data_IF_969681887812
#
_entry.id   IF_969681887812
#
_cell.length_a   1.000
_cell.length_b   1.000
_cell.length_c   1.000
_cell.angle_alpha   90.00
_cell.angle_beta   90.00
_cell.angle_gamma   90.00
#
_symmetry.space_group_name_H-M   'P 1'
#
loop_
_entity.id
_entity.type
_entity.pdbx_description
1 polymer ?
#
# COMPACT_ATOMS: atom_id res chain seq x y z
N UNK A 1 -20.12 -4.71 15.78
CA UNK A 1 -18.86 -5.26 14.76
C UNK A 1 -19.60 -4.21 13.49
N UNK A 2 -18.64 -3.75 12.66
CA UNK A 2 -19.12 -2.75 11.46
C UNK A 2 -19.30 -3.62 10.74
N UNK A 3 -19.49 -4.86 10.23
CA UNK A 3 -19.63 -5.71 8.79
C UNK A 3 -20.94 -5.82 8.51
N UNK A 4 -22.07 -4.91 9.07
CA UNK A 4 -23.14 -4.29 8.48
C UNK A 4 -23.06 -3.60 7.69
N UNK A 5 -22.36 -2.63 8.14
CA UNK A 5 -21.97 -1.28 7.28
C UNK A 5 -21.04 -1.85 5.61
N UNK A 6 -20.81 -3.01 5.37
CA UNK A 6 -20.47 -3.51 4.28
C UNK A 6 -22.00 -4.14 3.32
N UNK A 7 -23.09 -3.56 3.97
CA UNK A 7 -24.04 -4.07 3.22
C UNK A 7 -25.34 -2.82 3.19
N UNK A 8 -25.01 -1.98 3.74
CA UNK A 8 -25.52 -0.52 4.49
C UNK A 8 -26.36 -0.35 3.07
N UNK A 9 -25.90 -0.68 1.45
CA UNK A 9 -26.65 -0.12 0.57
C UNK A 9 -28.25 -1.17 0.33
N UNK A 10 -27.97 -2.34 1.30
CA UNK A 10 -29.09 -2.83 0.81
C UNK A 10 -30.17 -2.79 2.48
N UNK A 11 -30.01 -2.39 3.62
CA UNK A 11 -30.76 -1.96 4.84
C UNK A 11 -29.73 -1.43 6.10
N UNK A 12 -30.29 -0.57 7.32
CA UNK A 12 -29.47 -0.15 7.87
C UNK A 12 -28.87 -1.34 9.09
N UNK A 13 -29.57 -2.82 9.10
CA UNK A 13 -29.19 -4.56 9.58
C UNK A 13 -29.33 -5.16 8.50
N UNK A 14 -28.41 -5.88 9.35
CA UNK A 14 -28.39 -7.84 8.52
C UNK A 14 -29.97 -8.04 8.06
N UNK A 15 -30.21 -8.06 8.85
CA UNK A 15 -31.86 -9.19 8.71
C UNK A 15 -32.69 -7.86 7.65
N UNK A 16 -32.80 -6.12 7.94
CA UNK A 16 -33.10 -5.70 6.96
C UNK A 16 -32.38 -5.94 5.26
N UNK A 17 -31.27 -5.93 5.15
CA UNK A 17 -30.25 -6.24 4.10
C UNK A 17 -30.83 -7.32 3.30
N UNK A 18 -31.17 -8.50 4.24
CA UNK A 18 -31.70 -9.70 3.78
C UNK A 18 -32.67 -9.82 3.14
N UNK A 19 -34.32 -9.14 3.60
CA UNK A 19 -35.16 -8.85 3.75
C UNK A 19 -35.16 -8.08 2.26
N UNK A 20 -34.39 -7.11 2.02
CA UNK A 20 -34.52 -5.99 0.62
C UNK A 20 -33.79 -6.96 -0.59
N UNK A 21 -32.77 -7.79 -0.05
CA UNK A 21 -31.88 -8.57 -0.83
C UNK A 21 -33.22 -9.69 -1.80
N UNK A 22 -34.26 -10.23 -1.34
CA UNK A 22 -35.22 -11.07 -1.13
C UNK A 22 -36.26 -10.39 -1.56
N UNK A 23 -36.47 -9.43 -1.49
CA UNK A 23 -37.25 -8.62 -2.19
C UNK A 23 -37.44 -8.01 -3.55
N UNK A 24 -35.96 -7.55 -3.95
CA UNK A 24 -35.06 -7.23 -4.46
C UNK A 24 -34.41 -8.64 -5.65
N UNK A 25 -34.75 -9.70 -6.30
CA UNK A 25 -33.66 -10.46 -6.54
C UNK A 25 -33.14 -10.53 -7.90
N UNK A 26 -33.70 -9.99 -8.83
CA UNK A 26 -32.92 -8.74 -10.11
C UNK A 26 -31.88 -7.99 -9.66
N UNK A 27 -32.35 -7.20 -8.70
CA UNK A 27 -31.18 -6.03 -8.26
C UNK A 27 -30.17 -6.86 -7.74
N UNK A 28 -30.27 -7.87 -6.82
CA UNK A 28 -29.22 -8.26 -6.49
C UNK A 28 -28.40 -9.72 -7.63
N UNK A 29 -29.02 -9.99 -8.75
CA UNK A 29 -28.06 -10.84 -9.49
C UNK A 29 -27.63 -9.44 -10.61
N UNK A 30 -28.11 -8.27 -10.96
CA UNK A 30 -26.95 -6.84 -11.60
C UNK A 30 -26.23 -6.52 -10.81
N UNK A 31 -26.10 -6.49 -9.03
CA UNK A 31 -25.28 -6.29 -8.55
C UNK A 31 -23.95 -7.01 -8.56
N UNK A 32 -23.73 -8.17 -8.82
CA UNK A 32 -22.85 -9.25 -9.08
C UNK A 32 -21.69 -9.13 -10.14
N UNK A 33 -22.52 -8.11 -11.45
CA UNK A 33 -21.84 -7.43 -12.46
C UNK A 33 -21.80 -6.07 -12.66
N UNK A 34 -22.45 -5.18 -12.01
CA UNK A 34 -22.01 -3.90 -11.81
C UNK A 34 -22.21 -3.09 -10.39
N UNK A 35 -21.52 -2.06 -10.29
CA UNK A 35 -22.67 -0.67 -9.54
C UNK A 35 -22.64 0.42 -9.71
N UNK A 36 -24.43 0.62 -10.09
CA UNK A 36 -24.82 1.55 -10.68
C UNK A 36 -24.14 3.04 -10.11
N UNK A 37 -23.57 3.46 -8.85
CA UNK A 37 -23.23 4.59 -8.41
C UNK A 37 -21.78 4.63 -8.22
N UNK A 38 -20.99 3.39 -8.59
CA UNK A 38 -19.84 3.76 -8.61
C UNK A 38 -19.14 2.96 -9.79
N UNK A 39 -19.12 3.30 -11.37
CA UNK A 39 -18.70 2.93 -12.49
C UNK A 39 -17.49 1.62 -12.81
N UNK A 40 -16.41 2.40 -11.26
CA UNK A 40 -15.32 1.56 -11.86
C UNK A 40 -15.41 0.59 -10.64
N UNK A 41 -16.16 0.59 -9.57
CA UNK A 41 -16.50 -0.61 -9.04
C UNK A 41 -17.20 -1.69 -10.29
N UNK A 42 -18.15 -1.55 -10.81
CA UNK A 42 -18.45 -2.12 -11.61
C UNK A 42 -17.76 -2.72 -13.21
N UNK A 43 -16.64 -1.78 -13.21
CA UNK A 43 -15.58 -2.55 -14.50
C UNK A 43 -14.81 -4.02 -13.25
N UNK A 44 -14.24 -3.14 -12.36
CA UNK A 44 -13.57 -4.13 -11.62
C UNK A 44 -14.56 -5.61 -11.14
N UNK A 45 -15.74 -5.57 -10.80
CA UNK A 45 -16.75 -6.85 -11.07
C UNK A 45 -16.73 -7.55 -12.63
N UNK A 46 -16.57 -7.00 -13.33
CA UNK A 46 -16.82 -7.68 -14.69
C UNK A 46 -15.70 -7.98 -14.88
N UNK A 47 -14.54 -7.40 -14.90
CA UNK A 47 -12.99 -8.09 -14.93
C UNK A 47 -12.57 -8.97 -13.93
N UNK A 48 -13.16 -9.25 -12.70
CA UNK A 48 -13.48 -10.09 -11.79
C UNK A 48 -13.60 -11.52 -12.25
N UNK A 49 -14.50 -12.15 -13.08
CA UNK A 49 -14.74 -13.02 -13.98
C UNK A 49 -13.82 -13.20 -14.72
N UNK A 50 -13.43 -12.12 -15.44
CA UNK A 50 -12.28 -12.57 -16.56
C UNK A 50 -10.93 -13.03 -15.65
N UNK A 51 -10.87 -12.53 -15.03
CA UNK A 51 -9.22 -12.84 -14.10
C UNK A 51 -10.08 -14.32 -13.55
N UNK A 52 -10.66 -14.62 -13.15
CA UNK A 52 -11.15 -16.01 -12.87
C UNK A 52 -11.47 -17.36 -13.34
N UNK A 53 -12.49 -16.78 -14.72
CA UNK A 53 -12.11 -17.98 -15.48
C UNK A 53 -11.28 -18.06 -16.74
N UNK A 54 -10.75 -17.16 -16.97
CA UNK A 54 -10.24 -17.22 -18.45
C UNK A 54 -8.69 -17.60 -18.37
N UNK A 55 -7.96 -17.37 -17.36
CA UNK A 55 -7.00 -18.75 -16.83
C UNK A 55 -7.41 -20.02 -16.82
N UNK A 56 -8.40 -20.22 -16.56
CA UNK A 56 -8.99 -21.80 -17.07
C UNK A 56 -9.81 -22.27 -18.58
N UNK A 57 -9.77 -21.34 -19.31
CA UNK A 57 -9.94 -21.30 -20.49
C UNK A 57 -11.64 -21.48 -20.42
N UNK A 58 -12.27 -20.67 -19.52
CA UNK A 58 -13.91 -20.85 -19.03
C UNK A 58 -14.14 -22.25 -18.87
N UNK A 59 -13.28 -23.04 -18.93
CA UNK A 59 -13.89 -24.51 -18.84
C UNK A 59 -14.65 -25.36 -17.54
N UNK A 60 -14.42 -24.09 -16.25
CA UNK A 60 -15.86 -24.11 -15.45
C UNK A 60 -17.34 -23.80 -15.46
N UNK A 61 -17.60 -23.61 -16.91
CA UNK A 61 -18.95 -23.03 -16.93
C UNK A 61 -18.97 -24.20 -17.95
N UNK A 62 -18.85 -25.57 -18.58
CA UNK A 62 -19.26 -26.57 -18.69
C UNK A 62 -19.60 -27.57 -17.51
N UNK A 63 -19.20 -26.90 -15.99
CA UNK A 63 -19.56 -27.70 -14.68
C UNK A 63 -20.71 -26.97 -13.80
N UNK A 64 -21.61 -26.38 -14.49
CA UNK A 64 -21.99 -25.24 -13.83
C UNK A 64 -22.73 -25.36 -12.05
N UNK A 65 -22.85 -27.26 -12.10
CA UNK A 65 -23.49 -27.14 -10.89
C UNK A 65 -22.23 -27.14 -9.78
N UNK A 66 -20.78 -27.82 -10.08
CA UNK A 66 -20.11 -27.59 -9.20
C UNK A 66 -19.30 -26.17 -9.22
N UNK A 67 -19.78 -25.42 -10.08
CA UNK A 67 -19.00 -24.03 -10.12
C UNK A 67 -19.88 -23.57 -9.00
N UNK A 68 -21.28 -23.56 -8.39
CA UNK A 68 -22.46 -23.45 -8.38
C UNK A 68 -21.94 -23.18 -6.25
N UNK A 69 -21.14 -24.29 -5.98
CA UNK A 69 -20.35 -24.17 -5.09
C UNK A 69 -19.99 -22.69 -4.17
N UNK A 70 -19.37 -22.58 -5.19
CA UNK A 70 -18.95 -20.87 -4.95
C UNK A 70 -19.64 -19.58 -4.79
N UNK A 71 -20.82 -19.85 -4.96
CA UNK A 71 -21.81 -19.26 -4.76
C UNK A 71 -22.18 -18.25 -3.79
N UNK A 72 -22.16 -18.60 -2.45
CA UNK A 72 -22.80 -18.30 -1.35
C UNK A 72 -21.27 -17.30 -0.81
N UNK A 73 -20.06 -17.74 -1.23
CA UNK A 73 -18.84 -16.72 -0.95
C UNK A 73 -19.13 -15.46 -1.89
N UNK A 74 -19.04 -15.93 -3.51
CA UNK A 74 -19.67 -15.03 -4.47
C UNK A 74 -20.10 -13.88 -4.06
N UNK A 75 -21.44 -14.40 -3.56
CA UNK A 75 -22.68 -13.84 -3.24
C UNK A 75 -22.32 -12.55 -1.91
N UNK A 76 -21.73 -13.57 -0.91
CA UNK A 76 -20.90 -12.60 0.10
C UNK A 76 -20.05 -11.71 -0.28
N UNK A 77 -18.98 -11.94 -1.44
CA UNK A 77 -18.21 -10.69 -1.99
C UNK A 77 -18.81 -9.42 -2.62
N UNK A 78 -19.33 -9.88 -3.56
CA UNK A 78 -19.87 -8.87 -4.69
C UNK A 78 -21.22 -8.36 -4.15
N UNK A 79 -21.89 -8.59 -3.02
CA UNK A 79 -23.02 -7.80 -2.37
C UNK A 79 -22.82 -7.37 -1.75
N UNK A 80 -21.07 -7.04 -1.18
CA UNK A 80 -20.48 -5.98 -0.44
C UNK A 80 -20.27 -4.62 -0.40
N UNK A 81 -19.91 -3.56 -0.05
CA UNK A 81 -19.49 -2.41 -0.15
C UNK A 81 -17.83 -2.56 -0.77
N UNK A 82 -17.43 -3.66 -0.22
CA UNK A 82 -15.75 -3.53 -0.68
C UNK A 82 -15.21 -3.97 -1.65
N UNK A 83 -14.64 -2.62 -2.36
CA UNK A 83 -14.05 -3.21 -3.32
C UNK A 83 -12.97 -4.48 -3.65
N UNK A 84 -12.40 -4.22 -1.98
CA UNK A 84 -11.12 -5.17 -1.94
C UNK A 84 -11.73 -6.92 -2.33
N UNK A 85 -12.87 -6.97 -2.06
CA UNK A 85 -13.69 -8.19 -1.74
C UNK A 85 -14.19 -8.83 -4.20
N UNK A 86 -13.96 -7.90 -4.60
CA UNK A 86 -14.21 -7.37 -6.17
C UNK A 86 -13.27 -7.95 -7.17
N UNK A 87 -12.31 -7.97 -6.45
CA UNK A 87 -11.34 -7.92 -7.42
C UNK A 87 -10.12 -9.57 -6.86
N UNK A 88 -9.41 -9.89 -7.71
CA UNK A 88 -8.32 -11.22 -7.33
C UNK A 88 -6.91 -10.37 -7.03
N UNK A 89 -6.86 -9.17 -6.60
CA UNK A 89 -5.36 -8.82 -6.43
C UNK A 89 -5.60 -8.58 -4.74
N UNK A 90 -6.41 -9.12 -3.55
CA UNK A 90 -6.12 -9.52 -2.31
C UNK A 90 -6.95 -11.15 -1.91
N UNK A 91 -6.47 -11.16 -1.17
CA UNK A 91 -6.93 -13.12 -0.73
C UNK A 91 -7.89 -13.16 -1.04
N UNK A 92 -9.37 -12.60 -1.02
CA UNK A 92 -10.50 -13.10 -0.71
C UNK A 92 -10.95 -14.55 -1.14
N UNK A 93 -10.27 -14.24 -2.94
CA UNK A 93 -10.59 -14.69 -3.57
C UNK A 93 -9.91 -16.61 -3.64
N UNK A 94 -8.77 -16.57 -2.68
CA UNK A 94 -8.82 -18.07 -1.93
C UNK A 94 -9.89 -18.34 -2.03
N UNK A 95 -11.00 -18.16 -1.56
CA UNK A 95 -12.30 -19.12 -1.17
C UNK A 95 -12.59 -19.70 -2.12
N UNK A 96 -13.06 -19.10 -3.58
CA UNK A 96 -13.12 -19.48 -4.52
C UNK A 96 -12.98 -19.60 -5.20
N UNK A 97 -11.67 -19.53 -5.57
CA UNK A 97 -10.23 -20.25 -6.76
C UNK A 97 -10.53 -21.83 -6.64
N UNK A 98 -10.87 -22.66 -5.21
CA UNK A 98 -10.87 -23.78 -5.81
C UNK A 98 -11.58 -24.69 -6.18
N UNK A 99 -13.06 -24.36 -6.07
CA UNK A 99 -13.68 -24.74 -6.75
C UNK A 99 -13.59 -23.99 -8.19
N UNK A 100 -13.42 -23.10 -8.82
CA UNK A 100 -12.86 -22.83 -10.25
C UNK A 100 -12.38 -23.97 -10.67
N UNK A 101 -11.27 -24.53 -9.97
CA UNK A 101 -10.27 -25.12 -10.75
C UNK A 101 -11.45 -26.91 -10.93
N UNK A 102 -11.72 -26.95 -9.75
CA UNK A 102 -12.72 -28.19 -9.61
C UNK A 102 -13.63 -28.14 -11.00
N UNK A 103 -14.34 -27.18 -10.86
CA UNK A 103 -15.53 -27.41 -12.11
C UNK A 103 -14.64 -27.08 -13.44
N UNK A 104 -13.37 -26.62 -13.28
CA UNK A 104 -12.58 -26.44 -14.85
C UNK A 104 -12.55 -27.89 -15.34
N UNK A 105 -12.02 -29.21 -14.65
CA UNK A 105 -11.13 -30.14 -14.45
C UNK A 105 -12.84 -31.24 -14.95
N UNK A 106 -14.00 -30.76 -13.95
CA UNK A 106 -15.09 -31.48 -14.44
C UNK A 106 -15.50 -30.97 -15.92
N UNK A 107 -15.58 -29.67 -15.53
CA UNK A 107 -16.44 -29.24 -17.18
C UNK A 107 -15.33 -29.53 -18.24
N UNK A 108 -14.14 -29.91 -18.18
CA UNK A 108 -13.33 -30.43 -19.54
C UNK A 108 -13.83 -31.93 -19.59
N UNK A 109 -14.05 -32.63 -18.98
CA UNK A 109 -15.00 -33.92 -19.09
C UNK A 109 -15.87 -34.05 -19.64
N UNK A 110 -16.80 -32.94 -18.96
CA UNK A 110 -18.41 -32.69 -19.78
C UNK A 110 -18.39 -31.95 -21.21
N UNK A 111 -17.26 -31.48 -21.66
CA UNK A 111 -16.91 -31.03 -22.59
C UNK A 111 -16.81 -32.10 -23.71
N UNK A 112 -16.04 -33.09 -23.01
CA UNK A 112 -14.83 -34.04 -24.01
C UNK A 112 -16.65 -34.72 -24.63
N UNK A 113 -17.25 -34.89 -23.41
CA UNK A 113 -18.35 -35.99 -23.48
C UNK A 113 -19.24 -35.30 -24.36
N UNK A 114 -19.75 -34.21 -24.57
CA UNK A 114 -20.60 -33.40 -25.44
C UNK A 114 -20.30 -33.17 -26.94
N UNK A 115 -18.43 -33.17 -27.21
CA UNK A 115 -18.00 -33.35 -28.06
C UNK A 115 -18.32 -34.50 -28.93
N UNK A 116 -17.87 -35.30 -27.98
CA UNK A 116 -17.83 -36.76 -28.62
C UNK A 116 -19.22 -37.80 -28.81
N UNK A 117 -20.04 -37.26 -28.84
CA UNK A 117 -21.95 -37.46 -28.58
C UNK A 117 -21.79 -37.74 -30.34
N UNK A 118 -22.12 -39.04 -30.56
CA UNK A 118 -22.47 -39.12 -31.74
C UNK A 118 -23.76 -38.47 -32.37
N UNK A 119 -23.76 -37.65 -33.55
CA UNK A 119 -24.90 -36.86 -33.97
C UNK A 119 -25.74 -37.35 -34.59
N UNK A 120 -27.15 -38.12 -34.12
CA UNK A 120 -28.07 -38.37 -34.99
C UNK A 120 -28.43 -38.32 -36.02
N UNK A 121 -28.07 -39.27 -37.37
CA UNK A 121 -28.57 -39.12 -38.85
C UNK A 121 -27.28 -38.41 -39.57
N UNK A 122 -26.17 -39.34 -39.83
CA UNK A 122 -25.33 -39.95 -41.43
C UNK A 122 -24.33 -38.89 -41.20
N UNK A 123 -23.01 -39.28 -40.91
CA UNK A 123 -22.07 -39.58 -41.98
C UNK A 123 -21.51 -41.02 -41.63
N UNK A 124 -21.34 -41.59 -42.78
CA UNK A 124 -20.17 -43.74 -42.84
C UNK A 124 -19.48 -43.73 -41.96
N UNK A 125 -19.17 -45.16 -41.46
CA UNK A 125 -18.38 -45.75 -40.07
C UNK A 125 -16.98 -44.79 -41.05
N UNK A 126 -16.57 -44.81 -42.18
CA UNK A 126 -14.96 -44.72 -42.43
C UNK A 126 -14.52 -43.08 -42.33
N UNK A 127 -15.53 -42.09 -41.69
CA UNK A 127 -15.50 -40.73 -41.44
C UNK A 127 -15.27 -40.74 -39.77
N UNK A 128 -15.87 -42.00 -38.99
CA UNK A 128 -16.09 -42.12 -37.93
C UNK A 128 -14.40 -42.38 -37.27
N UNK A 129 -14.03 -43.10 -37.97
CA UNK A 129 -12.30 -44.08 -37.55
C UNK A 129 -11.33 -42.64 -37.45
N UNK A 130 -11.29 -41.20 -38.29
CA UNK A 130 -10.79 -40.54 -38.32
C UNK A 130 -10.48 -39.56 -37.10
N UNK A 131 -11.79 -39.70 -36.48
CA UNK A 131 -12.00 -39.25 -34.89
C UNK A 131 -10.65 -39.15 -34.27
N UNK A 132 -9.94 -37.84 -33.63
CA UNK A 132 -8.87 -38.00 -33.05
C UNK A 132 -9.42 -38.70 -31.29
N UNK A 133 -7.90 -39.58 -30.88
CA UNK A 133 -8.58 -39.95 -29.85
C UNK A 133 -9.01 -39.48 -28.80
N UNK A 134 -9.77 -39.37 -27.93
CA UNK A 134 -10.44 -39.21 -26.78
C UNK A 134 -9.10 -38.16 -25.99
N UNK A 135 -8.12 -39.24 -25.99
CA UNK A 135 -6.86 -38.65 -25.22
C UNK A 135 -6.40 -37.10 -25.69
N UNK A 136 -5.92 -38.09 -27.10
CA UNK A 136 -5.54 -36.54 -27.81
C UNK A 136 -6.26 -35.19 -28.01
N UNK A 137 -7.84 -35.17 -27.63
CA UNK A 137 -8.73 -33.58 -27.84
C UNK A 137 -8.18 -33.77 -25.99
N UNK A 138 -8.09 -34.39 -25.44
CA UNK A 138 -8.05 -33.87 -24.17
C UNK A 138 -6.75 -32.97 -23.84
N UNK A 139 -5.89 -33.95 -24.41
CA UNK A 139 -4.48 -33.37 -24.44
C UNK A 139 -4.54 -31.76 -24.94
N UNK A 140 -5.07 -31.57 -26.27
CA UNK A 140 -4.82 -30.28 -26.92
C UNK A 140 -5.73 -29.48 -26.38
N UNK A 141 -6.99 -29.57 -25.59
CA UNK A 141 -7.49 -28.46 -24.97
C UNK A 141 -6.81 -28.59 -23.88
N UNK A 142 -6.21 -29.44 -22.87
CA UNK A 142 -5.77 -28.84 -21.73
C UNK A 142 -3.88 -28.37 -22.46
N UNK A 143 -3.54 -28.81 -23.14
CA UNK A 143 -2.52 -27.87 -23.75
C UNK A 143 -3.04 -25.99 -24.05
N UNK A 144 -4.33 -26.14 -24.83
CA UNK A 144 -4.78 -25.10 -24.71
C UNK A 144 -4.79 -24.04 -23.37
N UNK A 145 -5.55 -24.78 -22.74
CA UNK A 145 -5.50 -23.98 -21.55
C UNK A 145 -4.59 -23.72 -20.60
N UNK A 146 -3.52 -24.22 -20.96
CA UNK A 146 -2.26 -23.39 -20.43
C UNK A 146 -1.76 -22.48 -21.21
N UNK A 147 -1.47 -22.65 -22.35
CA UNK A 147 -1.12 -21.76 -23.08
C UNK A 147 -2.51 -20.19 -22.94
N UNK A 148 -3.63 -20.85 -22.51
CA UNK A 148 -4.53 -19.69 -22.47
C UNK A 148 -4.05 -18.57 -21.02
N UNK A 149 -3.73 -19.39 -20.03
CA UNK A 149 -3.43 -19.27 -18.45
C UNK A 149 -1.86 -18.28 -18.67
N UNK A 150 -1.14 -19.13 -19.72
CA UNK A 150 -0.02 -18.46 -19.83
C UNK A 150 -0.19 -16.85 -20.18
N UNK A 151 -1.15 -16.85 -21.48
CA UNK A 151 -1.46 -15.48 -21.77
C UNK A 151 -2.18 -14.49 -21.11
N UNK A 152 -3.04 -15.27 -19.85
CA UNK A 152 -3.60 -14.65 -18.80
C UNK A 152 -2.55 -13.91 -17.41
N UNK A 153 -1.54 -14.35 -17.69
CA UNK A 153 -0.31 -14.04 -17.26
C UNK A 153 0.36 -12.91 -17.59
N UNK A 154 0.61 -12.93 -18.69
CA UNK A 154 1.45 -12.31 -19.55
C UNK A 154 0.27 -10.26 -19.84
N UNK A 155 -1.68 -10.90 -19.54
CA UNK A 155 -2.28 -9.63 -19.83
C UNK A 155 -2.42 -9.16 -17.91
N UNK A 156 -2.63 -9.46 -17.40
CA UNK A 156 -2.74 -9.54 -15.70
C UNK A 156 -2.34 -10.20 -14.78
N UNK A 157 -1.48 -11.15 -15.14
CA UNK A 157 -0.72 -12.18 -14.01
C UNK A 157 0.00 -10.90 -12.89
N UNK A 158 0.07 -11.92 -12.08
CA UNK A 158 1.24 -11.08 -10.84
C UNK A 158 2.78 -11.22 -11.22
N UNK A 159 2.88 -12.12 -12.29
CA UNK A 159 4.62 -12.10 -12.59
C UNK A 159 4.78 -11.12 -13.38
N UNK A 160 4.57 -11.39 -14.76
CA UNK A 160 5.07 -10.80 -15.60
C UNK A 160 3.83 -9.59 -16.70
N UNK A 161 3.01 -9.77 -16.00
CA UNK A 161 1.61 -8.89 -16.51
C UNK A 161 1.56 -7.46 -16.78
N UNK A 162 1.39 -7.44 -18.03
CA UNK A 162 1.02 -5.47 -18.10
C UNK A 162 0.31 -4.91 -17.87
N UNK A 163 -0.62 -5.40 -16.87
CA UNK A 163 -2.25 -4.80 -16.51
C UNK A 163 -3.30 -4.51 -17.54
N UNK A 164 -3.59 -5.31 -19.00
CA UNK A 164 -4.32 -5.54 -19.69
C UNK A 164 -5.78 -6.19 -18.52
N UNK A 165 -6.93 -5.42 -18.67
CA UNK A 165 -8.09 -5.19 -18.06
C UNK A 165 -8.04 -5.52 -16.45
N UNK A 166 -6.97 -4.73 -16.16
CA UNK A 166 -6.77 -4.46 -14.61
C UNK A 166 -6.91 -3.13 -14.06
N UNK A 167 -8.13 -2.89 -14.05
CA UNK A 167 -8.76 -1.77 -13.41
C UNK A 167 -8.40 -1.29 -11.88
N UNK A 168 -7.80 -2.28 -11.67
CA UNK A 168 -7.53 -2.41 -9.71
C UNK A 168 -5.99 -3.46 -10.04
N UNK A 169 -5.35 -2.19 -9.47
CA UNK A 169 -3.89 -2.57 -9.39
C UNK A 169 -3.44 -3.03 -8.42
N UNK A 170 -2.26 -4.07 -8.14
CA UNK A 170 -1.52 -4.24 -6.87
C UNK A 170 -0.59 -3.04 -6.06
N UNK A 171 -1.17 -2.83 -5.03
CA UNK A 171 -0.24 -1.70 -4.13
C UNK A 171 0.77 -1.75 -4.17
N UNK A 172 1.39 -3.10 -3.93
CA UNK A 172 2.85 -3.60 -3.80
C UNK A 172 3.84 -3.83 -4.86
N UNK A 173 4.62 -3.75 -5.23
CA UNK A 173 5.70 -3.71 -6.86
C UNK A 173 5.68 -5.38 -6.61
N UNK A 174 5.75 -5.63 -7.96
CA UNK A 174 6.04 -7.52 -7.87
C UNK A 174 7.27 -7.79 -7.69
N UNK A 175 8.37 -6.84 -7.71
CA UNK A 175 9.74 -6.74 -8.01
C UNK A 175 9.92 -5.47 -6.53
N UNK A 176 10.80 -5.83 -5.88
CA UNK A 176 11.73 -4.67 -4.58
C UNK A 176 12.62 -3.88 -6.21
N UNK A 177 12.11 -2.11 -5.77
CA UNK A 177 12.72 -1.26 -6.07
C UNK A 177 14.41 -1.18 -5.97
N UNK A 178 15.35 -0.35 -6.35
CA UNK A 178 16.63 -0.14 -5.85
C UNK A 178 16.62 0.33 -4.96
N UNK A 179 15.59 0.91 -4.59
CA UNK A 179 15.34 1.86 -2.77
C UNK A 179 15.13 0.98 -2.15
N UNK A 180 13.73 0.19 -2.59
CA UNK A 180 13.56 -1.02 -1.35
C UNK A 180 14.47 -2.08 -1.16
N UNK A 181 15.44 -2.22 -1.94
CA UNK A 181 16.90 -2.99 -1.74
C UNK A 181 17.47 -2.44 -0.90
N UNK A 182 17.39 -1.06 -1.28
CA UNK A 182 19.04 -0.25 -0.36
C UNK A 182 18.50 0.05 1.05
N UNK A 183 16.95 0.00 0.97
CA UNK A 183 16.44 -0.25 2.75
C UNK A 183 16.63 -1.36 3.75
N UNK A 184 16.49 -2.41 3.05
CA UNK A 184 16.13 -3.79 3.15
C UNK A 184 17.50 -4.41 4.37
N UNK A 185 18.83 -4.06 4.27
CA UNK A 185 19.37 -4.52 5.03
C UNK A 185 19.13 -3.59 6.63
N UNK A 186 18.67 -2.06 6.31
CA UNK A 186 18.71 -1.39 7.61
C UNK A 186 17.49 -2.14 8.24
N UNK A 187 16.43 -2.64 7.81
CA UNK A 187 15.00 -3.43 8.05
C UNK A 187 15.40 -4.77 9.07
N UNK A 188 15.80 -5.44 8.64
CA UNK A 188 16.71 -6.48 9.13
C UNK A 188 17.74 -5.99 10.07
N UNK A 189 18.46 -5.41 10.11
CA UNK A 189 19.42 -4.90 11.26
C UNK A 189 18.34 -4.43 12.80
N UNK A 190 17.46 -3.69 12.49
CA UNK A 190 16.57 -2.88 12.91
C UNK A 190 15.34 -4.07 13.68
N UNK A 191 15.19 -4.72 12.70
CA UNK A 191 14.29 -6.29 13.19
C UNK A 191 15.44 -7.02 14.34
N UNK A 192 16.38 -7.32 13.84
CA UNK A 192 17.44 -8.14 14.70
C UNK A 192 17.84 -7.68 15.99
N UNK A 193 17.12 -5.87 15.97
CA UNK A 193 17.73 -5.47 17.89
C UNK A 193 16.77 -5.37 18.73
N UNK A 194 15.24 -6.21 18.00
CA UNK A 194 14.21 -5.85 18.97
C UNK A 194 14.19 -7.06 19.80
N UNK A 195 14.15 -6.71 21.58
CA UNK A 195 14.59 -7.53 22.48
C UNK A 195 13.58 -8.79 22.67
N UNK A 196 13.81 -10.51 22.32
CA UNK A 196 13.50 -11.83 22.30
C UNK A 196 11.63 -11.81 23.18
N UNK A 197 12.53 -11.11 24.08
CA UNK A 197 11.42 -11.10 25.43
C UNK A 197 10.68 -9.68 25.36
N UNK A 198 9.28 -9.47 25.93
CA UNK A 198 8.15 -8.55 25.99
C UNK A 198 7.32 -8.19 25.57
N UNK A 199 6.22 -7.14 24.88
CA UNK A 199 5.39 -6.70 24.21
C UNK A 199 6.46 -6.01 23.46
N UNK A 200 5.28 -6.34 21.78
CA UNK A 200 6.17 -5.61 20.53
C UNK A 200 5.25 -4.86 20.21
N UNK A 201 5.19 -3.53 19.65
CA UNK A 201 4.43 -2.77 18.59
C UNK A 201 4.93 -2.40 17.20
N UNK A 202 4.06 -3.45 16.22
CA UNK A 202 5.06 -3.28 14.57
C UNK A 202 3.32 -2.58 14.19
N UNK A 203 4.92 -1.55 12.99
CA UNK A 203 4.09 -1.49 11.89
C UNK A 203 3.45 -2.78 10.65
N UNK A 204 2.74 -2.22 9.81
CA UNK A 204 2.21 -3.51 8.77
C UNK A 204 3.37 -4.36 8.33
N UNK A 205 4.49 -3.61 7.89
CA UNK A 205 5.64 -4.53 6.99
C UNK A 205 6.49 -5.50 8.25
N UNK A 206 6.17 -4.88 9.71
CA UNK A 206 7.15 -5.77 10.40
C UNK A 206 5.96 -7.14 11.66
N UNK A 207 4.84 -6.84 11.47
CA UNK A 207 4.15 -7.55 12.26
C UNK A 207 3.94 -9.38 11.77
N UNK A 208 4.29 -9.59 10.70
CA UNK A 208 4.33 -11.06 10.57
C UNK A 208 5.58 -11.48 10.94
N UNK A 209 6.55 -11.11 11.19
CA UNK A 209 8.09 -10.96 11.54
C UNK A 209 8.03 -11.21 13.27
N UNK A 210 6.65 -10.63 14.11
CA UNK A 210 6.91 -11.06 15.53
C UNK A 210 5.39 -11.91 15.50
N UNK A 211 4.66 -12.57 14.52
CA UNK A 211 3.69 -13.42 15.19
C UNK A 211 3.88 -13.79 16.07
N UNK A 212 4.83 -14.81 16.26
CA UNK A 212 5.14 -15.39 17.58
C UNK A 212 5.30 -15.24 19.03
N UNK A 213 5.58 -13.62 19.18
CA UNK A 213 4.81 -12.71 20.34
C UNK A 213 3.62 -13.29 20.75
N UNK A 214 3.75 -13.94 22.21
CA UNK A 214 2.24 -13.53 22.89
C UNK A 214 1.82 -12.45 23.42
N UNK A 215 2.34 -11.26 23.07
CA UNK A 215 1.91 -9.75 22.98
C UNK A 215 2.52 -9.05 22.29
N UNK A 216 1.85 -8.58 21.05
CA UNK A 216 1.94 -8.10 19.75
C UNK A 216 0.80 -7.22 19.59
N UNK A 217 1.14 -6.11 19.17
CA UNK A 217 0.26 -4.74 19.04
C UNK A 217 0.61 -3.91 18.06
N UNK A 218 -0.43 -3.95 17.04
CA UNK A 218 -0.59 -3.07 15.60
C UNK A 218 -0.43 -1.72 16.09
N UNK A 219 0.58 -1.05 15.36
CA UNK A 219 0.63 0.54 15.75
C UNK A 219 -0.78 0.95 15.25
N UNK A 220 -1.06 0.58 14.06
CA UNK A 220 -2.74 1.03 13.61
C UNK A 220 -3.80 1.17 14.52
N UNK A 221 -3.98 0.42 15.12
CA UNK A 221 -4.95 0.19 16.38
C UNK A 221 -4.66 0.86 17.36
N UNK A 222 -3.69 1.49 17.77
CA UNK A 222 -2.98 2.80 18.86
C UNK A 222 -3.02 3.94 17.88
N UNK A 223 -2.73 3.92 16.93
CA UNK A 223 -3.06 5.38 16.21
C UNK A 223 -4.53 5.79 16.16
N UNK A 224 -5.30 4.80 15.23
CA UNK A 224 -7.04 4.92 15.35
C UNK A 224 -8.01 5.11 16.64
N UNK A 225 -7.02 4.13 18.12
CA UNK A 225 -7.68 4.26 19.19
C UNK A 225 -8.71 3.02 19.07
N UNK A 226 -9.31 2.22 18.13
CA UNK A 226 -10.47 1.37 17.21
C UNK A 226 -9.74 0.30 16.98
N UNK A 227 -10.26 -1.25 17.35
CA UNK A 227 -10.17 -2.51 16.66
C UNK A 227 -10.85 -1.86 15.24
N UNK A 228 -9.98 -3.24 14.30
CA UNK A 228 -10.66 -3.07 12.93
C UNK A 228 -11.73 -3.18 12.20
N UNK A 229 -12.34 -2.35 11.94
CA UNK A 229 -14.23 -2.70 11.69
C UNK A 229 -14.70 -2.61 13.36
N UNK A 230 -14.17 -2.05 13.83
CA UNK A 230 -15.07 -1.92 15.19
C UNK A 230 -15.13 -0.89 15.88
N UNK A 231 -15.97 -0.12 16.65
CA UNK A 231 -16.45 1.02 17.84
C UNK A 231 -15.82 0.60 18.42
N UNK A 232 -15.44 -0.49 19.13
CA UNK A 232 -14.40 -1.03 20.17
C UNK A 232 -13.65 -0.11 20.16
N UNK A 233 -13.31 0.42 21.96
CA UNK A 233 -12.02 1.04 21.79
C UNK A 233 -10.37 0.20 21.88
N UNK A 234 -9.68 0.56 21.50
CA UNK A 234 -8.27 -0.27 21.29
C UNK A 234 -7.59 0.93 22.82
N UNK A 235 -7.08 0.22 23.56
CA UNK A 235 -6.22 0.21 24.51
C UNK A 235 -5.13 0.38 24.33
N UNK A 236 -4.46 1.71 25.38
CA UNK A 236 -3.17 2.04 24.72
C UNK A 236 -2.22 1.39 25.45
N UNK A 237 -1.24 0.20 24.85
CA UNK A 237 -0.50 -0.79 25.57
C UNK A 237 0.80 -0.25 26.28
N UNK A 238 0.74 -1.44 27.42
CA UNK A 238 2.04 -0.92 28.64
C UNK A 238 2.68 -2.03 28.25
N UNK A 239 4.04 -1.85 29.02
CA UNK A 239 5.28 -2.62 29.06
C UNK A 239 5.57 -3.03 27.39
N UNK A 240 5.17 -2.10 26.23
CA UNK A 240 5.79 -2.53 25.36
C UNK A 240 7.23 -1.62 25.23
N UNK A 241 8.04 -2.83 24.94
CA UNK A 241 9.85 -2.82 24.73
C UNK A 241 10.10 -2.07 24.12
N UNK A 242 9.81 -2.76 22.49
CA UNK A 242 10.25 -2.10 21.21
C UNK A 242 8.98 -2.28 19.98
N UNK A 243 9.23 -0.69 19.52
CA UNK A 243 8.40 -0.73 17.86
C UNK A 243 8.98 -0.50 16.84
N UNK A 244 8.51 -1.25 15.77
CA UNK A 244 9.75 -1.12 14.71
C UNK A 244 8.13 -0.56 13.13
N UNK A 245 8.45 0.39 13.19
CA UNK A 245 7.51 0.96 11.70
C UNK A 245 8.32 1.83 10.84
N UNK A 246 7.41 1.32 9.25
CA UNK A 246 7.79 2.07 7.98
C UNK A 246 6.26 3.41 7.96
N UNK A 247 6.98 4.16 8.03
CA UNK A 247 5.63 5.59 8.34
C UNK A 247 5.27 5.95 7.16
N UNK A 248 6.11 5.37 6.14
CA UNK A 248 5.38 5.32 4.23
C UNK A 248 4.26 4.37 4.20
N UNK A 249 4.07 3.47 4.90
CA UNK A 249 3.17 1.91 4.36
C UNK A 249 1.91 2.45 4.26
N UNK A 250 1.35 2.51 2.65
CA UNK A 250 0.23 3.39 2.32
C UNK A 250 -0.84 2.96 3.53
N UNK A 251 -1.23 1.67 4.17
CA UNK A 251 -2.26 1.65 5.16
C UNK A 251 -1.95 2.29 6.82
N UNK A 252 -0.74 2.45 6.50
CA UNK A 252 -0.20 3.53 8.38
C UNK A 252 -1.18 4.31 7.23
N UNK A 253 -1.21 5.19 6.25
CA UNK A 253 -1.01 6.29 5.41
C UNK A 253 -2.80 6.94 5.60
N UNK A 254 -3.12 5.50 5.15
CA UNK A 254 -4.84 5.61 5.30
C UNK A 254 -5.88 5.41 6.79
N UNK A 255 -5.00 4.76 7.94
CA UNK A 255 -5.84 4.96 8.75
C UNK A 255 -5.42 6.54 9.51
N UNK A 256 -5.83 7.56 8.70
CA UNK A 256 -5.55 9.18 9.08
C UNK A 256 -7.09 9.16 9.86
N UNK A 257 -6.64 9.83 11.03
CA UNK A 257 -7.06 10.96 12.01
C UNK A 257 -7.14 11.69 12.55
N UNK A 258 -7.23 12.78 12.40
CA UNK A 258 -6.14 14.51 13.28
C UNK A 258 -5.52 13.96 14.69
N UNK A 259 -6.52 12.96 14.84
CA UNK A 259 -6.10 12.65 17.10
C UNK A 259 -4.46 11.43 16.46
N UNK A 260 -4.57 10.92 15.44
CA UNK A 260 -3.93 9.63 15.38
C UNK A 260 -2.45 9.93 16.02
N UNK A 261 -1.73 10.79 15.59
CA UNK A 261 -0.39 11.75 15.84
C UNK A 261 -0.01 11.71 17.47
N UNK A 262 -1.28 12.46 18.18
CA UNK A 262 -1.12 12.68 19.55
C UNK A 262 -0.83 11.04 20.35
N UNK A 263 -1.86 10.53 20.05
CA UNK A 263 -2.17 9.14 20.28
C UNK A 263 -0.37 8.28 20.61
N UNK A 264 0.08 8.21 19.12
CA UNK A 264 1.23 7.55 18.78
C UNK A 264 2.09 8.53 19.85
N UNK A 265 2.33 9.41 20.02
CA UNK A 265 2.89 10.08 21.29
C UNK A 265 2.61 9.60 22.87
N UNK A 266 1.89 9.83 22.54
CA UNK A 266 1.09 9.40 24.34
C UNK A 266 1.41 7.85 24.16
N UNK A 267 1.54 7.22 23.57
CA UNK A 267 1.99 5.73 23.54
C UNK A 267 3.47 5.79 23.69
N UNK A 268 4.20 6.52 23.18
CA UNK A 268 5.56 6.62 23.04
C UNK A 268 6.28 6.65 24.61
N UNK A 269 5.54 7.70 24.99
CA UNK A 269 5.90 8.66 26.26
C UNK A 269 5.40 7.69 27.58
N UNK A 270 4.15 7.12 27.49
CA UNK A 270 3.65 5.77 28.26
C UNK A 270 4.86 4.83 28.70
N UNK A 271 5.28 4.39 27.39
CA UNK A 271 6.24 2.96 27.08
C UNK A 271 7.90 3.27 27.90
N UNK A 272 7.85 4.73 27.81
CA UNK A 272 9.37 5.42 27.44
C UNK A 272 10.47 4.89 26.55
N UNK A 273 9.66 4.62 25.35
CA UNK A 273 10.19 4.47 24.18
C UNK A 273 10.77 5.56 23.31
N UNK A 274 11.93 5.37 22.94
CA UNK A 274 12.92 6.39 22.66
C UNK A 274 13.19 5.97 21.25
N UNK A 275 13.36 6.71 19.91
CA UNK A 275 14.28 6.35 18.82
C UNK A 275 15.56 5.87 19.11
N UNK A 276 15.94 4.82 18.08
CA UNK A 276 17.40 4.87 18.62
C UNK A 276 17.99 4.04 17.01
N UNK A 277 17.38 4.02 16.20
CA UNK A 277 17.45 4.03 14.81
C UNK A 277 16.16 4.67 13.52
N UNK A 278 17.17 4.95 12.35
CA UNK A 278 15.93 5.47 11.41
C UNK A 278 17.14 5.35 10.30
N UNK A 279 15.88 4.58 8.86
CA UNK A 279 16.48 4.66 7.81
C UNK A 279 15.41 4.85 7.26
N UNK A 280 15.51 6.24 6.61
CA UNK A 280 14.27 7.16 5.97
C UNK A 280 13.30 7.15 6.65
N UNK A 281 12.18 6.74 6.66
CA UNK A 281 10.84 6.78 6.88
C UNK A 281 10.77 5.26 8.23
N UNK A 282 11.82 4.44 8.32
CA UNK A 282 11.70 3.22 9.24
C UNK A 282 12.24 3.97 10.14
N UNK A 283 11.33 3.29 11.49
CA UNK A 283 11.78 3.73 12.47
C UNK A 283 11.99 2.43 13.58
N UNK A 284 13.16 2.33 14.46
CA UNK A 284 13.37 1.94 15.60
C UNK A 284 13.06 2.18 16.73
N UNK A 285 12.17 2.00 17.82
CA UNK A 285 12.25 2.54 19.35
C UNK A 285 12.59 1.55 20.01
N UNK A 286 13.16 1.76 21.05
CA UNK A 286 13.05 0.51 22.39
C UNK A 286 12.67 1.41 23.88
N UNK A 287 12.04 0.37 24.85
CA UNK A 287 12.02 0.99 25.67
C UNK A 287 13.61 1.35 26.67
N UNK A 288 13.86 2.94 27.10
CA UNK A 288 15.10 2.63 28.09
C UNK A 288 16.06 3.09 27.45
N UNK A 289 16.45 3.68 25.76
CA UNK A 289 17.80 3.01 25.67
C UNK A 289 18.73 3.64 26.28
N UNK A 290 19.97 3.10 26.36
CA UNK A 290 21.19 3.92 26.71
C UNK A 290 21.49 5.72 25.80
N UNK A 291 21.25 5.20 24.46
CA UNK A 291 21.23 6.16 23.76
C UNK A 291 20.34 6.23 22.80
N UNK A 292 19.74 7.69 22.42
CA UNK A 292 18.55 7.55 21.80
C UNK A 292 19.20 8.79 20.53
N UNK A 293 17.96 8.38 19.41
CA UNK A 293 18.24 9.16 18.01
C UNK A 293 17.37 10.49 18.24
N UNK A 294 17.48 11.76 18.35
CA UNK A 294 16.77 12.86 17.80
C UNK A 294 15.96 13.12 16.21
N UNK A 295 14.70 12.81 16.07
CA UNK A 295 14.16 13.07 14.37
C UNK A 295 13.76 13.66 14.58
N UNK A 296 12.94 14.16 15.58
CA UNK A 296 12.43 15.64 15.70
C UNK A 296 12.65 16.43 16.87
N UNK A 297 12.56 17.61 16.43
CA UNK A 297 12.37 18.42 18.06
C UNK A 297 11.78 20.01 18.01
N UNK A 298 11.14 20.42 19.02
CA UNK A 298 10.66 21.24 19.06
C UNK A 298 11.29 22.52 19.68
N UNK A 299 11.82 23.91 19.52
CA UNK A 299 12.15 24.78 19.77
C UNK A 299 12.57 25.94 19.18
N UNK A 300 13.40 27.47 19.49
CA UNK A 300 14.17 27.68 19.16
C UNK A 300 15.62 27.23 17.80
N UNK A 301 15.85 27.35 16.64
CA UNK A 301 16.77 26.96 16.16
C UNK A 301 17.12 27.76 14.66
N UNK A 302 18.45 28.13 14.75
CA UNK A 302 18.86 28.76 13.99
C UNK A 302 19.81 27.76 13.24
N UNK A 303 18.94 27.66 11.58
CA UNK A 303 19.83 26.77 10.46
C UNK A 303 20.72 27.74 9.61
N UNK A 304 21.94 26.88 9.57
CA UNK A 304 23.08 26.87 8.87
C UNK A 304 22.89 28.12 7.70
N UNK A 305 21.85 27.41 6.79
CA UNK A 305 21.43 27.60 5.44
C UNK A 305 19.73 28.44 5.69
N UNK A 306 19.70 29.96 5.85
CA UNK A 306 18.63 30.74 6.14
C UNK A 306 17.62 30.55 4.88
N UNK A 307 16.68 30.05 4.37
CA UNK A 307 15.69 30.47 3.46
C UNK A 307 14.15 30.24 4.10
N UNK A 308 13.78 31.51 3.97
CA UNK A 308 12.28 31.63 4.44
C UNK A 308 11.28 31.93 3.78
N UNK A 309 10.48 30.62 2.84
CA UNK A 309 9.27 30.41 2.19
C UNK A 309 8.28 29.97 2.85
N UNK A 310 7.09 30.46 2.35
CA UNK A 310 5.68 29.88 2.89
C UNK A 310 5.06 29.19 1.84
N UNK A 311 4.36 27.84 2.29
CA UNK A 311 3.82 27.12 1.54
C UNK A 311 2.04 26.68 2.09
N UNK A 312 1.15 27.41 0.99
CA UNK A 312 0.01 27.38 1.32
C UNK A 312 -0.35 27.68 2.57
N UNK A 313 0.37 29.28 2.93
CA UNK A 313 0.01 29.98 3.71
C UNK A 313 -0.04 29.33 5.27
N UNK A 314 0.09 28.29 5.34
CA UNK A 314 0.58 27.76 6.97
C UNK A 314 1.73 27.03 7.33
N UNK A 315 2.64 26.30 6.28
CA UNK A 315 3.64 25.66 6.48
C UNK A 315 5.10 26.52 6.05
N UNK A 316 5.81 27.08 6.91
CA UNK A 316 7.24 27.72 6.13
C UNK A 316 8.60 26.79 6.65
N UNK A 317 8.79 26.68 5.05
CA UNK A 317 10.38 26.49 5.50
C UNK A 317 11.73 27.58 6.62
N UNK A 318 12.26 27.61 7.43
CA UNK A 318 13.09 28.45 7.69
C UNK A 318 14.26 28.24 7.04
N UNK A 319 14.78 27.43 7.32
CA UNK A 319 16.55 26.85 6.55
C UNK A 319 16.56 25.38 6.88
N UNK A 320 17.92 25.23 6.64
CA UNK A 320 18.19 23.71 6.83
C UNK A 320 19.87 23.44 7.07
N UNK A 321 20.12 22.66 7.68
CA UNK A 321 21.93 22.67 7.86
C UNK A 321 22.47 22.11 7.11
N UNK A 322 23.93 22.44 6.88
CA UNK A 322 24.61 21.55 5.13
C UNK A 322 24.89 20.43 5.65
N UNK A 323 24.80 19.93 4.26
CA UNK A 323 25.05 18.13 3.97
C UNK A 323 26.33 17.64 4.59
N UNK A 324 26.20 16.34 4.91
CA UNK A 324 28.15 15.67 4.36
C UNK A 324 28.11 15.87 3.83
N UNK A 325 29.53 16.15 3.42
CA UNK A 325 29.95 15.79 2.29
C UNK A 325 30.02 15.11 1.26
N UNK A 326 30.10 13.42 1.71
CA UNK A 326 30.05 12.89 1.22
C UNK A 326 28.77 11.77 1.74
N UNK A 327 28.21 10.76 1.27
CA UNK A 327 27.70 9.43 1.57
C UNK A 327 27.65 8.20 0.45
N UNK A 328 27.93 6.71 0.71
CA UNK A 328 28.01 5.41 0.36
C UNK A 328 26.44 5.41 -0.32
N UNK A 329 26.49 4.98 -1.36
CA UNK A 329 25.36 4.09 -2.42
C UNK A 329 24.96 3.21 -1.35
N UNK A 330 23.54 2.98 -0.78
CA UNK A 330 23.17 2.38 0.00
C UNK A 330 23.33 2.94 1.40
N UNK A 331 24.01 4.19 1.55
CA UNK A 331 24.61 4.52 2.76
C UNK A 331 23.03 5.64 3.53
N UNK A 332 23.19 6.42 4.80
CA UNK A 332 22.40 6.97 5.15
C UNK A 332 22.73 8.59 5.35
N UNK A 333 22.12 9.34 4.16
CA UNK A 333 22.61 10.83 3.96
C UNK A 333 21.42 11.92 5.15
N UNK A 334 22.55 12.43 5.92
CA UNK A 334 22.10 13.21 7.32
C UNK A 334 21.31 14.29 6.16
N UNK A 335 19.83 14.99 6.33
CA UNK A 335 19.42 16.09 6.35
C UNK A 335 18.54 16.90 7.56
N UNK A 336 19.18 18.05 7.76
CA UNK A 336 18.26 18.74 8.75
C UNK A 336 17.33 20.33 8.76
N UNK A 337 16.18 19.79 8.75
CA UNK A 337 15.60 21.17 8.28
C UNK A 337 14.76 22.07 9.27
N UNK A 338 14.55 23.18 9.61
CA UNK A 338 14.03 23.69 10.29
C UNK A 338 12.25 24.22 9.65
N UNK A 339 11.65 24.13 10.48
CA UNK A 339 9.99 24.57 9.85
C UNK A 339 9.24 25.06 10.97
N UNK A 340 8.17 26.22 10.33
CA UNK A 340 7.40 26.73 11.10
C UNK A 340 6.09 26.60 11.12
N UNK A 341 5.06 26.12 12.14
CA UNK A 341 3.45 26.79 11.78
C UNK A 341 3.66 27.92 11.49
N UNK A 342 3.14 28.67 10.49
CA UNK A 342 2.88 29.92 10.61
C UNK A 342 1.05 30.28 10.04
N UNK A 343 0.22 29.30 9.90
CA UNK A 343 -0.95 29.32 9.48
C UNK A 343 -1.99 29.32 10.76
N UNK A 344 -3.53 29.49 10.46
CA UNK A 344 -4.55 29.79 11.45
C UNK A 344 -4.38 28.36 12.67
N UNK A 345 -5.04 28.45 13.63
CA UNK A 345 -5.39 27.18 14.47
C UNK A 345 -6.28 26.03 13.68
N UNK A 346 -6.83 26.30 12.81
CA UNK A 346 -7.99 25.64 12.46
C UNK A 346 -7.66 24.03 12.06
N UNK A 347 -7.63 22.74 12.61
CA UNK A 347 -6.83 21.56 12.05
C UNK A 347 -7.87 21.25 11.03
N UNK A 348 -9.42 21.03 11.08
CA UNK A 348 -10.49 20.44 10.00
C UNK A 348 -9.96 20.43 8.43
N UNK A 349 -9.30 22.01 8.19
CA UNK A 349 -9.12 22.17 7.13
C UNK A 349 -7.72 21.62 6.53
N UNK A 350 -6.50 20.95 7.53
CA UNK A 350 -5.41 21.61 7.21
C UNK A 350 -4.99 20.02 6.15
N UNK A 351 -4.44 21.13 4.31
CA UNK A 351 -3.97 20.01 3.64
C UNK A 351 -2.90 19.06 4.07
N UNK A 352 -2.71 17.87 4.34
CA UNK A 352 -1.43 17.05 4.04
C UNK A 352 -0.37 17.77 3.38
N UNK A 353 0.59 18.14 4.08
CA UNK A 353 1.90 18.53 3.34
C UNK A 353 3.06 17.18 3.06
N UNK A 354 3.64 17.42 2.22
CA UNK A 354 3.86 15.78 1.71
C UNK A 354 5.51 16.62 1.69
N UNK A 355 6.66 16.49 1.82
CA UNK A 355 8.31 16.78 1.42
C UNK A 355 8.92 15.97 0.54
N UNK A 356 8.81 16.04 -0.62
CA UNK A 356 9.32 15.51 -1.99
C UNK A 356 11.34 16.07 -1.86
N UNK A 357 11.83 15.19 -1.90
CA UNK A 357 13.45 15.20 -1.77
C UNK A 357 14.13 14.55 -3.30
N UNK A 358 14.83 14.94 -3.42
CA UNK A 358 14.99 14.59 -5.25
C UNK A 358 16.95 15.12 -5.21
N UNK A 359 17.57 13.77 -5.87
CA UNK A 359 18.94 13.88 -5.88
C UNK A 359 19.08 14.13 -7.78
N UNK A 360 19.71 15.31 -8.00
CA UNK A 360 19.97 15.21 -9.50
C UNK A 360 21.63 15.37 -10.07
N UNK A 361 21.99 14.85 -10.72
CA UNK A 361 22.94 14.84 -11.54
C UNK A 361 23.53 15.67 -11.44
N UNK A 362 25.03 15.68 -12.38
CA UNK A 362 25.45 17.41 -13.06
C UNK A 362 24.68 17.74 -14.02
N UNK A 363 24.37 16.32 -14.66
CA UNK A 363 23.31 17.33 -15.92
C UNK A 363 21.92 17.81 -15.78
N UNK A 364 21.78 17.56 -14.27
CA UNK A 364 20.49 18.24 -13.65
C UNK A 364 19.28 17.09 -13.92
N UNK A 365 19.23 15.98 -14.31
CA UNK A 365 18.55 14.64 -14.65
C UNK A 365 18.27 14.12 -12.99
N UNK A 366 17.07 14.08 -12.61
CA UNK A 366 16.77 13.30 -11.66
C UNK A 366 17.39 11.93 -11.30
N UNK A 367 17.75 11.28 -10.34
CA UNK A 367 18.46 10.30 -10.34
C UNK A 367 17.51 9.15 -9.40
N UNK A 368 17.21 9.98 -8.18
CA UNK A 368 16.46 9.57 -7.58
C UNK A 368 15.27 10.15 -6.70
N UNK A 369 14.72 10.40 -6.04
CA UNK A 369 13.22 10.93 -5.60
C UNK A 369 12.83 10.28 -4.26
N UNK A 370 12.66 10.35 -3.53
CA UNK A 370 11.66 10.04 -2.41
C UNK A 370 10.63 11.22 -1.37
N UNK A 371 9.51 10.60 -1.78
CA UNK A 371 8.26 12.06 -1.00
C UNK A 371 8.02 11.01 0.47
N UNK A 372 8.04 12.07 1.64
CA UNK A 372 7.57 11.83 2.52
C UNK A 372 6.68 12.54 3.42
N UNK A 373 6.42 12.40 4.35
CA UNK A 373 5.57 12.90 5.54
C UNK A 373 6.39 13.62 6.42
N UNK A 374 5.89 14.53 7.03
CA UNK A 374 6.78 15.69 8.07
C UNK A 374 6.41 15.03 9.24
N UNK A 375 7.38 14.93 10.18
CA UNK A 375 8.05 14.32 11.73
C UNK A 375 7.25 12.77 12.20
N UNK A 376 7.92 11.44 10.82
CA UNK A 376 7.06 10.54 10.72
C UNK A 376 5.73 10.15 11.04
N UNK A 377 4.89 11.41 10.76
CA UNK A 377 3.53 11.42 11.34
C UNK A 377 2.96 11.33 12.32
N UNK A 378 4.37 11.31 13.25
CA UNK A 378 4.27 10.47 14.57
C UNK A 378 3.68 12.26 15.66
N UNK A 379 4.40 13.41 14.61
CA UNK A 379 4.24 14.82 14.98
C UNK A 379 3.58 15.69 13.59
N UNK A 380 2.71 15.71 12.85
CA UNK A 380 2.01 15.68 11.76
C UNK A 380 2.23 17.03 11.83
N UNK A 381 2.55 18.37 10.84
CA UNK A 381 2.20 19.41 11.09
C UNK A 381 0.89 20.16 11.61
N UNK A 382 -0.29 19.65 10.85
CA UNK A 382 -1.48 19.70 11.76
C UNK A 382 -1.46 20.04 13.55
N UNK A 383 -0.75 19.14 14.03
CA UNK A 383 -0.53 18.99 15.30
C UNK A 383 0.53 19.92 16.07
N UNK A 384 0.65 20.62 15.41
CA UNK A 384 2.38 21.75 15.86
C UNK A 384 1.32 23.05 16.29
N UNK A 385 1.51 23.92 17.29
CA UNK A 385 0.88 24.89 17.77
C UNK A 385 1.57 26.09 17.01
N UNK A 386 0.73 27.03 16.28
CA UNK A 386 0.74 28.46 15.48
C UNK A 386 2.20 28.58 16.15
N UNK A 387 3.17 30.00 15.56
CA UNK A 387 4.24 29.71 15.73
C UNK A 387 4.98 28.78 15.89
N UNK A 388 5.05 27.53 16.57
CA UNK A 388 5.69 26.49 16.62
C UNK A 388 6.72 25.99 15.50
N UNK A 389 8.20 26.57 16.01
CA UNK A 389 9.06 25.79 15.21
C UNK A 389 9.61 24.32 15.87
N UNK A 390 9.75 23.75 14.56
CA UNK A 390 9.95 22.24 14.25
C UNK A 390 11.45 21.97 13.96
N UNK A 391 12.71 21.40 14.39
CA UNK A 391 13.65 20.69 13.68
C UNK A 391 13.41 19.11 13.35
N UNK A 392 13.70 19.12 11.91
CA UNK A 392 13.58 17.60 11.78
C UNK A 392 15.25 17.23 11.07
N UNK A 393 15.27 15.63 11.67
CA UNK A 393 16.76 15.17 11.11
C UNK A 393 16.55 13.98 10.06
N UNK A 394 16.71 14.18 9.20
CA UNK A 394 16.14 13.07 8.18
C UNK A 394 17.35 12.36 7.85
N UNK A 395 17.25 10.78 7.63
CA UNK A 395 18.30 9.57 7.50
C UNK A 395 18.40 9.10 6.04
N UNK A 396 18.45 9.86 4.92
CA UNK A 396 17.48 9.18 3.79
C UNK A 396 18.54 8.19 3.05
N UNK A 397 18.04 6.89 2.47
CA UNK A 397 18.68 6.01 2.17
C UNK A 397 19.10 6.19 0.59
N UNK A 398 20.51 6.49 0.22
CA UNK A 398 20.50 6.65 -1.24
C UNK A 398 20.88 5.34 -1.53
N UNK A 399 19.79 5.14 -3.11
CA UNK A 399 19.58 3.82 -3.71
C UNK A 399 21.11 3.05 -4.10
N UNK A 400 21.56 1.93 -3.87
CA UNK A 400 22.72 0.91 -4.45
C UNK A 400 23.11 1.36 -5.87
N UNK A 401 21.95 1.43 -6.62
CA UNK A 401 22.44 2.10 -7.96
C UNK A 401 22.00 2.90 -8.65
N UNK A 402 22.63 4.30 -7.70
CA UNK A 402 23.22 5.59 -7.95
C UNK A 402 24.64 5.61 -7.90
N UNK A 403 25.35 6.12 -9.13
CA UNK A 403 26.94 5.83 -9.16
C UNK A 403 27.32 6.77 -8.47
N UNK A 404 29.00 6.07 -8.32
CA UNK A 404 29.69 7.19 -7.21
C UNK A 404 29.40 8.38 -8.62
N UNK A 405 29.67 9.60 -7.84
CA UNK A 405 29.59 11.28 -8.37
C UNK A 405 28.85 12.09 -7.34
N UNK A 406 29.22 13.16 -8.30
CA UNK A 406 28.49 14.61 -7.46
C UNK A 406 27.28 14.69 -7.56
N UNK A 407 26.18 15.10 -6.21
CA UNK A 407 24.82 15.05 -6.84
C UNK A 407 24.11 16.22 -5.93
N UNK A 408 23.23 17.22 -6.39
CA UNK A 408 22.35 17.97 -6.06
C UNK A 408 21.30 17.75 -5.43
N UNK A 409 21.38 17.97 -3.99
CA UNK A 409 19.92 17.42 -3.73
C UNK A 409 18.97 18.46 -3.27
N UNK A 410 17.38 18.22 -4.02
CA UNK A 410 16.84 19.43 -3.88
C UNK A 410 15.24 18.62 -3.25
N UNK A 411 15.13 19.73 -2.96
CA UNK A 411 13.62 19.93 -2.12
C UNK A 411 12.30 20.64 -2.46
N UNK A 412 11.31 19.71 -2.69
CA UNK A 412 9.82 20.41 -3.02
C UNK A 412 9.14 20.12 -2.39
N UNK A 413 8.24 21.05 -1.83
CA UNK A 413 6.38 20.39 -1.02
C UNK A 413 5.61 20.52 -1.84
N UNK A 414 4.48 19.21 -1.27
CA UNK A 414 3.41 19.33 -2.21
C UNK A 414 2.58 19.26 -1.13
N UNK A 415 1.23 19.48 -1.36
CA UNK A 415 -0.25 19.23 -0.83
C UNK A 415 -1.08 18.61 -1.42
N UNK A 416 -1.55 17.91 -0.23
CA UNK A 416 -3.30 17.21 -0.59
C UNK A 416 -4.16 17.43 0.14
N UNK A 417 -5.39 17.53 -0.23
CA UNK A 417 -6.10 17.99 0.21
C UNK A 417 -7.59 16.76 0.05
N UNK A 418 -7.45 16.19 -1.35
CA UNK A 418 -8.76 15.04 -0.96
C UNK A 418 -8.58 13.92 -2.32
N UNK A 419 -6.89 13.92 -1.70
CA UNK A 419 -6.42 12.12 -2.95
C UNK A 419 -5.12 12.29 -3.86
N UNK A 420 -5.43 13.82 -4.19
CA UNK A 420 -4.57 14.06 -5.80
C UNK A 420 -3.21 15.08 -4.82
N UNK A 421 -2.11 14.52 -5.25
CA UNK A 421 -0.64 15.28 -4.80
C UNK A 421 -0.88 16.23 -5.54
N UNK A 422 -0.65 17.62 -5.10
CA UNK A 422 -0.24 18.86 -5.84
C UNK A 422 0.71 19.48 -5.38
N UNK A 423 1.58 20.20 -5.95
CA UNK A 423 2.86 21.39 -5.78
C UNK A 423 1.42 22.24 -4.26
N UNK A 424 2.67 22.38 -3.44
CA UNK A 424 2.17 23.54 -2.36
C UNK A 424 1.92 24.85 -3.07
N UNK A 425 0.87 25.95 -3.09
CA UNK A 425 1.48 27.08 -3.50
C UNK A 425 1.89 27.92 -2.38
N UNK A 426 2.77 28.45 -3.44
CA UNK A 426 3.88 29.78 -3.01
C UNK A 426 3.83 30.79 -3.21
N UNK A 427 3.95 31.89 -2.91
CA UNK A 427 4.05 33.45 -3.02
C UNK A 427 5.57 33.99 -3.56
N UNK A 428 6.52 32.41 -3.19
CA UNK A 428 7.89 33.50 -3.38
C UNK A 428 8.34 33.13 -4.89
N UNK A 429 8.35 34.26 -5.65
CA UNK A 429 9.31 34.13 -6.99
C UNK A 429 10.24 33.46 -7.01
N UNK A 430 11.61 33.30 -6.26
CA UNK A 430 12.64 32.72 -6.43
C UNK A 430 12.18 30.96 -6.25
N UNK A 431 11.18 30.66 -6.43
CA UNK A 431 10.64 28.80 -6.89
C UNK A 431 9.53 28.68 -7.72
N UNK A 432 9.13 29.60 -8.37
CA UNK A 432 8.63 29.98 -9.56
C UNK A 432 9.35 29.61 -10.91
N UNK A 433 10.92 29.98 -11.12
CA UNK A 433 11.76 29.53 -12.02
C UNK A 433 12.29 28.06 -11.42
N UNK A 434 11.95 27.48 -10.78
CA UNK A 434 12.63 26.39 -10.24
C UNK A 434 11.75 25.28 -10.20
N UNK A 435 10.48 25.67 -10.38
CA UNK A 435 9.08 24.66 -10.88
C UNK A 435 9.17 24.07 -8.82
N UNK A 436 9.34 24.72 -7.78
CA UNK A 436 8.49 24.63 -6.54
C UNK A 436 10.05 23.67 -5.77
N UNK A 437 11.31 23.96 -6.65
CA UNK A 437 12.54 23.14 -5.97
C UNK A 437 13.44 24.46 -5.28
N UNK A 438 13.44 23.67 -3.83
CA UNK A 438 15.05 24.26 -3.20
C UNK A 438 15.69 23.83 -3.31
N UNK A 439 17.27 24.30 -4.08
CA UNK A 439 18.51 23.72 -3.75
C UNK A 439 19.13 23.14 -2.07
N UNK A 440 19.29 22.42 -1.63
CA UNK A 440 19.89 22.06 -0.24
C UNK A 440 21.14 22.17 -0.57
N UNK A 441 22.15 21.58 -1.26
CA UNK A 441 23.50 21.50 -1.23
C UNK A 441 24.11 20.38 -2.15
N UNK A 442 25.44 20.39 -2.14
CA UNK A 442 25.96 19.49 -2.82
C UNK A 442 26.21 17.58 -1.80
N UNK A 443 26.38 16.62 -2.45
CA UNK A 443 26.92 16.00 -1.71
C UNK A 443 27.55 14.88 -2.85
N UNK A 444 29.15 14.19 -2.13
CA UNK A 444 29.37 12.91 -3.22
C UNK A 444 28.93 11.79 -2.54
N UNK A 445 28.26 10.85 -3.66
CA UNK A 445 27.96 9.62 -3.25
C UNK A 445 29.25 8.77 -3.68
N UNK A 446 29.82 7.84 -3.44
CA UNK A 446 30.70 7.39 -2.90
C UNK A 446 30.25 5.58 -2.88
N UNK A 447 30.69 4.94 -3.53
CA UNK A 447 31.34 3.13 -3.31
C UNK A 447 31.14 2.56 -2.54
N UNK A 448 30.37 2.03 -1.86
CA UNK A 448 30.59 1.00 -0.65
C UNK A 448 31.50 0.25 -0.30
N UNK A 449 32.14 0.50 0.91
CA UNK A 449 33.17 -0.03 1.40
C UNK A 449 32.76 -1.53 1.96
N UNK A 450 33.83 -2.16 0.83
CA UNK A 450 33.38 -3.87 0.91
C UNK A 450 33.63 -4.42 2.55
#
# INVERSE_FOLDING_TARGET
>A
MKYQGFYSKWGDSLGEAALNMAKSPVRVLKTFFSTPDDPRDGAIKRQFYAHLLLPVMLLSLASPLTLAIALPILAQHLLSSRISEHTIVFHYTTLVTPFVLVSAVLGLRNLLRLLMRPMPGGLTEEVMNAKTPPRTLATVMSGMAVVVALGCNVAFGPVIGIGLFQEQEPHERKWPSAYERALAPYMRAMAARVPDEGAVAGGFRFLSRFANRKDLHSLHHIKTGRHTYSDKAYPVPEDVVAVVVDTRDWRWLSFRRIDGGRRVRAFFERNRLRVVDAAADVLLLLREPAESLTVFETGAFTPEHRFRTTFGGRLALVGWDSLPASVEAGGKLRLRTVWERVGPEDRRLYPLYVMQLVLYDEYGRPVHSQSRQFCYTVYPVHDWPPGQTVRETYHLVVPTTVKPGTYILRLRVLESLLKELRRASTMDPRLEATRGFIELGKVRVVAPVE
#
